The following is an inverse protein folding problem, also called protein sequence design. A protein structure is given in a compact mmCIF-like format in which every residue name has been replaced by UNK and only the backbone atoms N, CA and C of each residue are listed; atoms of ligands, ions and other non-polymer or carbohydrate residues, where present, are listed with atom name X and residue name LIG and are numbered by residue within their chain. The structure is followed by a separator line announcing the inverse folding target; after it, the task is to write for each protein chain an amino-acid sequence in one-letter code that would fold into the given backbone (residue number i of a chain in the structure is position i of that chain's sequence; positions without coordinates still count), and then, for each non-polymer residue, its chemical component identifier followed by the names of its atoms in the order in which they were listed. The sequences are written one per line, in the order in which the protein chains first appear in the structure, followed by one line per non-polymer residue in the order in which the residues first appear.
data_IF_655587847445
#
_entry.id   IF_655587847445
#
_cell.length_a   1.000
_cell.length_b   1.000
_cell.length_c   1.000
_cell.angle_alpha   90.00
_cell.angle_beta   90.00
_cell.angle_gamma   90.00
#
_symmetry.space_group_name_H-M   'P 1'
#
loop_
_entity.id
_entity.type
_entity.pdbx_description
1 polymer ?
#
# COMPACT_ATOMS: atom_id res chain seq x y z
N UNK A 1 -5.74 -7.96 5.17
CA UNK A 1 -5.76 -7.96 3.76
C UNK A 1 -5.41 -6.88 3.00
N UNK A 2 -4.32 -6.59 2.23
CA UNK A 2 -3.50 -5.58 1.31
C UNK A 2 -4.60 -4.68 0.18
N UNK A 3 -4.92 -3.75 0.35
CA UNK A 3 -4.54 -2.99 -0.25
C UNK A 3 -3.62 -2.47 -1.64
N UNK A 4 -4.13 -2.44 -2.84
CA UNK A 4 -2.68 -2.10 -3.82
C UNK A 4 -2.73 -0.60 -3.89
N UNK A 5 -1.96 0.41 -4.06
CA UNK A 5 -1.76 1.92 -4.17
C UNK A 5 -0.62 2.03 -5.15
N UNK A 6 -0.76 2.93 -5.95
CA UNK A 6 0.29 3.47 -6.61
C UNK A 6 1.91 4.09 -6.14
N UNK A 7 1.64 4.80 -4.86
CA UNK A 7 2.06 5.47 -3.56
C UNK A 7 2.11 5.05 -2.33
N UNK A 8 3.04 4.16 -1.41
CA UNK A 8 2.77 3.27 -0.38
C UNK A 8 2.73 4.68 0.30
N UNK A 9 4.00 5.80 0.49
CA UNK A 9 4.08 7.05 1.63
C UNK A 9 2.97 8.13 1.53
N UNK A 10 2.97 8.48 0.08
CA UNK A 10 1.66 8.96 0.45
C UNK A 10 0.46 8.43 0.41
N UNK A 11 0.38 7.28 0.56
CA UNK A 11 -1.03 6.80 0.67
C UNK A 11 -1.45 6.36 2.95
N UNK A 12 0.42 6.34 3.31
CA UNK A 12 0.23 6.43 4.66
C UNK A 12 0.04 7.93 5.01
N UNK A 13 0.99 8.47 4.71
CA UNK A 13 0.28 9.83 5.10
C UNK A 13 -0.88 10.46 4.87
N UNK A 14 -1.55 10.20 3.85
CA UNK A 14 -3.10 10.80 3.86
C UNK A 14 -3.61 9.63 4.88
N UNK A 15 -3.20 8.30 4.55
CA UNK A 15 -3.80 7.75 6.37
C UNK A 15 -4.05 8.29 7.84
N UNK A 16 -2.93 8.83 7.74
CA UNK A 16 -2.33 9.22 8.91
C UNK A 16 -3.32 10.70 9.42
N UNK A 17 -3.28 11.73 8.45
CA UNK A 17 -3.40 12.97 8.25
C UNK A 17 -5.50 12.74 8.70
N UNK A 18 -6.11 11.50 7.96
CA UNK A 18 -7.65 10.92 8.36
C UNK A 18 -7.47 10.33 9.53
N UNK A 19 -6.64 10.25 10.41
CA UNK A 19 -6.44 9.79 11.79
C UNK A 19 -6.38 8.29 12.07
N UNK A 20 -5.93 7.51 11.06
CA UNK A 20 -5.75 6.45 11.27
C UNK A 20 -4.13 6.75 12.02
N UNK A 21 -3.83 5.67 12.83
CA UNK A 21 -2.29 5.03 13.53
C UNK A 21 -1.96 4.05 12.61
N UNK A 22 -0.22 4.55 13.15
CA UNK A 22 0.64 3.70 12.29
C UNK A 22 0.69 2.25 13.17
N UNK A 23 0.57 1.23 12.09
CA UNK A 23 0.49 0.06 13.30
C UNK A 23 1.97 -0.97 12.41
N UNK A 24 2.30 -0.84 11.33
CA UNK A 24 3.15 -1.43 10.66
C UNK A 24 4.04 -0.66 10.02
N UNK A 25 4.88 -0.35 10.12
CA UNK A 25 5.76 0.97 9.33
C UNK A 25 5.86 0.50 7.83
N UNK A 26 6.49 1.39 6.95
CA UNK A 26 6.43 1.23 5.64
C UNK A 26 8.20 0.20 5.46
N UNK A 27 7.71 -1.27 5.04
CA UNK A 27 8.49 -2.06 4.64
C UNK A 27 9.13 -2.15 3.31
N UNK A 28 10.25 -1.97 2.39
CA UNK A 28 10.65 -2.14 1.59
C UNK A 28 11.48 -3.57 1.37
N UNK A 29 10.26 -4.55 0.53
CA UNK A 29 10.39 -5.88 0.51
C UNK A 29 11.12 -6.43 -0.54
N UNK A 30 12.67 -5.86 -0.98
CA UNK A 30 13.26 -5.98 -2.03
C UNK A 30 12.35 -5.47 -3.58
N UNK A 31 12.67 -6.08 -4.70
CA UNK A 31 12.14 -5.64 -6.34
C UNK A 31 10.90 -4.98 -6.39
N UNK A 32 10.60 -3.70 -5.97
CA UNK A 32 9.64 -3.26 -6.52
C UNK A 32 8.50 -3.41 -5.39
N UNK A 33 8.59 -3.89 -4.31
CA UNK A 33 7.52 -4.67 -3.34
C UNK A 33 7.51 -3.56 -2.40
N UNK A 34 6.56 -2.55 -1.93
CA UNK A 34 6.41 -2.12 -0.45
C UNK A 34 5.09 -2.28 0.24
N UNK A 35 5.20 -2.61 1.66
CA UNK A 35 3.97 -2.66 2.28
C UNK A 35 4.13 -1.97 3.47
N UNK A 36 2.99 -0.92 4.19
CA UNK A 36 2.67 -0.52 5.19
C UNK A 36 1.33 -1.13 5.79
N UNK A 37 0.92 -1.01 7.00
CA UNK A 37 -0.36 -1.23 8.12
C UNK A 37 -0.32 0.00 8.54
N UNK A 38 -1.81 0.41 8.92
CA UNK A 38 -2.63 1.24 9.92
C UNK A 38 -3.79 0.71 10.71
N UNK A 39 -4.02 1.18 11.59
CA UNK A 39 -5.22 1.04 12.41
C UNK A 39 -6.35 2.29 12.05
N UNK A 40 -6.99 2.05 11.65
CA UNK A 40 -7.98 3.71 11.45
C UNK A 40 -8.81 3.80 12.85
N UNK A 41 -9.62 4.79 13.08
CA UNK A 41 -10.29 5.08 14.01
C UNK A 41 -11.00 4.33 14.75
N UNK A 42 -11.42 3.63 13.63
CA UNK A 42 -12.91 2.45 14.39
C UNK A 42 -12.18 0.72 14.61
N UNK A 43 -10.69 1.11 14.48
CA UNK A 43 -9.97 -0.13 15.49
C UNK A 43 -9.68 -1.16 14.14
N UNK A 44 -9.72 -1.02 12.76
CA UNK A 44 -10.02 -1.74 11.30
C UNK A 44 -8.04 -1.74 11.26
N UNK A 45 -7.97 -2.85 11.52
CA UNK A 45 -6.27 -2.89 10.48
C UNK A 45 -6.58 -2.61 8.47
N UNK A 46 -6.00 -1.76 8.12
CA UNK A 46 -5.63 -1.89 6.94
C UNK A 46 -4.31 -1.92 6.32
N UNK A 47 -3.91 -2.87 5.55
CA UNK A 47 -2.49 -3.46 4.74
C UNK A 47 -2.70 -2.45 3.47
N UNK A 48 -1.92 -1.45 3.20
CA UNK A 48 -1.74 -0.75 2.19
C UNK A 48 -0.15 -1.40 1.13
N UNK A 49 0.08 -1.82 0.23
CA UNK A 49 0.82 -2.05 -0.78
C UNK A 49 1.21 -1.79 -2.08
N UNK A 50 2.65 -1.28 -2.22
CA UNK A 50 3.13 -0.91 -3.72
C UNK A 50 3.72 -2.46 -4.76
N UNK A 51 3.61 -3.39 -5.30
CA UNK A 51 4.17 -3.95 -6.00
C UNK A 51 4.34 -3.52 -7.61
N UNK A 52 5.78 -3.30 -8.20
CA UNK A 52 6.11 -3.11 -9.33
C UNK A 52 5.72 -4.02 -10.28
N UNK A 53 5.58 -5.23 -9.94
CA UNK A 53 6.21 -6.44 -10.85
C UNK A 53 4.33 -6.63 -11.31
N UNK A 54 3.18 -6.10 -10.41
CA UNK A 54 2.04 -6.45 -10.92
C UNK A 54 1.44 -5.39 -11.79
N UNK A 55 2.35 -4.10 -12.09
CA UNK A 55 2.12 -2.91 -13.20
C UNK A 55 2.30 -3.59 -14.71
N UNK A 56 3.64 -4.54 -14.16
CA UNK A 56 4.15 -5.31 -16.02
C UNK A 56 2.67 -5.97 -16.61
N UNK A 57 2.47 -7.00 -15.80
CA UNK A 57 1.37 -7.86 -16.12
C UNK A 57 0.31 -7.00 -16.47
N UNK A 58 -0.36 -6.49 -15.48
CA UNK A 58 -1.21 -5.37 -16.03
C UNK A 58 -1.25 -4.51 -17.62
N UNK A 59 -0.24 -4.31 -17.49
CA UNK A 59 0.45 -3.45 -18.79
C UNK A 59 0.20 -4.49 -20.01
N UNK A 60 0.64 -5.37 -19.99
CA UNK A 60 0.80 -6.41 -20.88
C UNK A 60 -0.79 -7.01 -21.25
N UNK A 61 -1.34 -6.96 -20.44
CA UNK A 61 -2.78 -7.61 -20.61
C UNK A 61 -3.58 -6.14 -21.58
N UNK A 62 -3.15 -5.01 -21.66
CA UNK A 62 -3.95 -4.16 -22.35
C UNK A 62 -3.64 -3.83 -23.58
N UNK A 63 -2.35 -4.18 -24.09
CA UNK A 63 -1.88 -4.49 -25.64
C UNK A 63 -1.94 -5.84 -25.95
N UNK A 64 -3.23 -7.18 -26.14
CA UNK A 64 -3.34 -8.00 -26.30
C UNK A 64 -5.42 -7.89 -26.48
#
# INVERSE_FOLDING_TARGET
MYWHVDDVEDALANLKAMGAQEYEPIIRRGEGFVTASVIDPFGNVLGIMYNAHYLEIVNARKQG
#
